data_IF_253851520474
#
_entry.id   IF_253851520474
#
_cell.length_a   1.000
_cell.length_b   1.000
_cell.length_c   1.000
_cell.angle_alpha   90.00
_cell.angle_beta   90.00
_cell.angle_gamma   90.00
#
_symmetry.space_group_name_H-M   'P 1'
#
loop_
_entity.id
_entity.type
_entity.pdbx_description
1 polymer ?
#
# COMPACT_ATOMS: atom_id res chain seq x y z
N UNK A 1 15.43 6.08 -6.95
CA UNK A 1 14.84 4.79 -7.91
C UNK A 1 13.39 4.22 -7.28
N UNK A 2 12.76 4.88 -7.06
CA UNK A 2 11.45 4.67 -6.29
C UNK A 2 10.98 3.51 -6.99
N UNK A 3 10.28 3.99 -8.37
CA UNK A 3 9.27 2.88 -8.91
C UNK A 3 9.79 1.69 -9.02
N UNK A 4 11.64 1.75 -9.15
CA UNK A 4 11.57 -0.43 -9.03
C UNK A 4 11.72 -0.44 -7.91
N UNK A 5 12.37 -0.08 -6.61
CA UNK A 5 12.31 -0.72 -5.03
C UNK A 5 10.54 -1.59 -5.15
N UNK A 6 9.30 -0.69 -5.60
CA UNK A 6 8.01 -0.69 -5.83
C UNK A 6 7.75 -1.82 -6.62
N UNK A 7 8.22 -2.17 -8.34
CA UNK A 7 7.99 -3.01 -8.64
C UNK A 7 8.47 -4.15 -7.70
N UNK A 8 9.73 -4.30 -7.43
CA UNK A 8 10.25 -5.21 -6.59
C UNK A 8 9.73 -5.92 -5.97
N UNK A 9 9.05 -5.14 -5.04
CA UNK A 9 7.69 -5.56 -3.54
C UNK A 9 6.62 -6.45 -4.52
N UNK A 10 5.75 -5.51 -5.65
CA UNK A 10 4.78 -6.04 -6.04
C UNK A 10 5.38 -7.42 -7.45
N UNK A 11 6.72 -7.26 -7.56
CA UNK A 11 7.08 -8.86 -7.98
C UNK A 11 6.89 -10.42 -7.06
N UNK A 12 7.34 -9.99 -5.67
CA UNK A 12 7.99 -10.42 -4.28
C UNK A 12 6.05 -11.59 -4.43
N UNK A 13 4.83 -10.22 -4.13
CA UNK A 13 3.57 -10.69 -3.81
C UNK A 13 2.78 -11.60 -5.31
N UNK A 14 3.49 -11.52 -6.69
CA UNK A 14 3.37 -11.72 -7.95
C UNK A 14 1.82 -11.16 -8.01
N UNK A 15 1.63 -9.54 -7.80
CA UNK A 15 1.21 -8.44 -8.44
C UNK A 15 1.84 -7.93 -9.76
N UNK A 16 1.08 -7.65 -10.83
CA UNK A 16 1.34 -6.71 -12.03
C UNK A 16 1.37 -5.30 -12.04
N UNK A 17 -0.04 -5.17 -11.41
CA UNK A 17 -0.29 -3.15 -11.51
C UNK A 17 -0.89 -2.92 -9.46
N UNK A 18 0.00 -1.21 -9.87
CA UNK A 18 0.10 -0.80 -8.50
C UNK A 18 -1.42 -0.51 -7.83
N UNK A 19 -2.42 -0.24 -9.03
CA UNK A 19 -3.75 -0.05 -8.51
C UNK A 19 -4.30 -1.24 -7.93
N UNK A 20 -3.86 -2.70 -8.21
CA UNK A 20 -4.78 -3.75 -7.61
C UNK A 20 -3.87 -3.88 -5.76
N UNK A 21 -3.30 -3.10 -5.29
CA UNK A 21 -2.92 -2.86 -3.99
C UNK A 21 -3.88 -1.96 -2.82
N UNK A 22 -3.66 -0.63 -4.11
CA UNK A 22 -4.23 0.02 -3.02
C UNK A 22 -5.74 0.03 -2.60
N UNK A 23 -5.42 0.29 -1.21
CA UNK A 23 -6.95 0.02 -0.10
C UNK A 23 -7.09 -1.24 0.19
N UNK A 24 -5.91 -2.36 -0.39
CA UNK A 24 -5.98 -3.98 0.08
C UNK A 24 -5.22 -4.28 1.20
N UNK A 25 -5.74 -4.50 2.35
CA UNK A 25 -4.94 -5.00 3.63
C UNK A 25 -4.88 -6.14 3.61
N UNK A 26 -5.35 -7.23 3.11
CA UNK A 26 -4.96 -8.65 3.32
C UNK A 26 -3.98 -8.95 2.83
N UNK A 27 -2.79 -7.75 2.23
CA UNK A 27 -1.18 -8.48 1.82
C UNK A 27 -0.34 -8.24 3.65
N UNK A 28 -1.31 -7.22 4.72
CA UNK A 28 -0.47 -7.05 5.70
C UNK A 28 -0.90 -7.66 6.93
N UNK A 29 -0.22 -8.31 7.82
CA UNK A 29 -0.03 -8.82 9.14
C UNK A 29 0.65 -7.89 10.11
N UNK A 30 0.16 -8.36 11.35
CA UNK A 30 1.26 -7.50 12.20
C UNK A 30 2.28 -8.16 12.69
N UNK A 31 3.29 -8.01 12.85
CA UNK A 31 4.25 -8.75 13.72
C UNK A 31 4.65 -7.98 14.88
N UNK A 32 4.30 -9.15 15.89
CA UNK A 32 4.43 -8.85 17.22
C UNK A 32 5.84 -8.07 18.01
N UNK A 33 5.50 -7.60 18.27
CA UNK A 33 6.67 -6.80 19.08
C UNK A 33 7.49 -7.55 20.20
N UNK A 34 8.91 -8.23 20.09
CA UNK A 34 9.52 -8.84 20.97
C UNK A 34 10.11 -8.09 22.75
N UNK A 35 10.46 -6.71 22.25
CA UNK A 35 11.03 -6.25 22.88
C UNK A 35 10.49 -4.97 23.64
N UNK A 36 9.31 -4.69 23.22
CA UNK A 36 8.25 -3.53 23.66
C UNK A 36 7.20 -4.09 24.36
N UNK A 37 6.78 -4.31 25.72
CA UNK A 37 5.56 -4.65 25.85
C UNK A 37 4.45 -3.57 25.48
N UNK A 38 4.52 -2.25 25.52
CA UNK A 38 4.14 -1.14 25.43
C UNK A 38 3.24 -1.24 23.60
N UNK A 39 3.95 -1.59 22.85
CA UNK A 39 3.43 -1.53 21.80
C UNK A 39 2.84 -3.16 21.55
N UNK A 40 2.34 -4.40 22.23
CA UNK A 40 1.98 -5.29 22.32
C UNK A 40 0.32 -4.78 23.13
N UNK A 41 0.32 -3.78 23.18
CA UNK A 41 -0.71 -2.69 23.41
C UNK A 41 -1.46 -2.45 22.38
N UNK A 42 -1.26 -2.49 21.31
CA UNK A 42 -1.74 -1.40 20.27
C UNK A 42 -2.69 -2.19 19.22
N UNK A 43 -3.55 -1.69 18.95
CA UNK A 43 -4.79 -2.02 18.38
C UNK A 43 -4.79 -1.74 17.02
N UNK A 44 -4.41 -2.56 15.81
CA UNK A 44 -4.09 -1.92 14.62
C UNK A 44 -5.14 -2.14 13.54
N UNK A 45 -6.56 -2.80 14.64
CA UNK A 45 -7.70 -3.26 14.04
C UNK A 45 -8.36 -2.30 12.46
N UNK A 46 -8.16 -0.61 13.27
CA UNK A 46 -8.55 0.64 11.96
C UNK A 46 -7.68 0.50 11.25
N UNK A 47 -6.64 0.79 11.49
CA UNK A 47 -5.58 0.62 9.59
C UNK A 47 -5.63 -0.30 9.22
N UNK A 48 -5.79 -1.69 9.60
CA UNK A 48 -5.76 -2.83 8.61
C UNK A 48 -7.36 -3.12 8.27
N UNK A 49 -8.29 -2.78 8.33
CA UNK A 49 -9.48 -2.44 7.93
C UNK A 49 -9.63 -1.98 6.55
N UNK A 50 -10.33 -3.37 5.24
CA UNK A 50 -10.32 -3.18 4.11
C UNK A 50 -11.26 -2.14 3.38
N UNK A 51 -10.69 -1.30 2.30
CA UNK A 51 -11.68 -0.78 1.64
C UNK A 51 -12.65 -1.11 1.31
N UNK A 52 -12.78 -2.11 0.87
CA UNK A 52 -14.08 -3.22 0.48
C UNK A 52 -15.04 -3.15 1.42
N UNK A 53 -14.04 -3.52 2.77
CA UNK A 53 -15.71 -3.49 3.73
C UNK A 53 -15.88 -2.32 4.48
N UNK A 54 -15.01 -1.53 4.08
CA UNK A 54 -15.68 -0.04 4.33
C UNK A 54 -16.81 0.82 3.73
N UNK A 55 -16.68 0.20 2.49
CA UNK A 55 -17.52 0.69 1.82
C UNK A 55 -18.08 -0.47 0.60
N UNK A 56 -19.15 -1.22 1.05
CA UNK A 56 -19.25 -2.36 -0.09
C UNK A 56 -19.99 -1.88 -1.18
N UNK A 57 -19.61 -2.37 -2.36
CA UNK A 57 -20.12 -2.40 -3.68
C UNK A 57 -19.54 -0.61 -4.33
N UNK A 58 -18.80 0.07 -3.50
CA UNK A 58 -17.54 1.47 -4.04
C UNK A 58 -16.42 0.71 -5.02
N UNK A 59 -16.33 1.18 -5.90
CA UNK A 59 -14.58 0.95 -6.52
C UNK A 59 -13.68 1.43 -5.98
N UNK A 60 -12.47 0.80 -5.90
CA UNK A 60 -11.49 1.31 -4.97
C UNK A 60 -10.56 1.76 -6.07
N UNK A 61 -11.09 2.15 -7.51
CA UNK A 61 -9.77 2.42 -8.11
C UNK A 61 -9.98 3.78 -8.20
N UNK A 62 -8.48 3.97 -7.96
CA UNK A 62 -8.18 5.40 -8.00
C UNK A 62 -8.01 5.97 -9.12
N UNK A 63 -8.07 7.61 -9.84
CA UNK A 63 -7.36 7.77 -10.68
C UNK A 63 -6.36 8.19 -11.28
N UNK A 64 -5.55 7.86 -12.21
CA UNK A 64 -4.03 8.15 -12.33
C UNK A 64 -3.85 9.52 -13.11
N UNK A 65 -2.88 9.85 -12.64
CA UNK A 65 -2.24 10.90 -13.27
C UNK A 65 -0.83 10.83 -14.05
N UNK A 66 -0.59 11.16 -14.27
CA UNK A 66 0.69 11.09 -15.55
C UNK A 66 1.90 11.82 -15.12
N UNK A 67 3.01 11.33 -14.14
CA UNK A 67 3.80 11.88 -13.74
C UNK A 67 4.94 13.05 -14.92
N UNK A 68 4.64 14.45 -14.09
CA UNK A 68 5.52 15.30 -15.06
C UNK A 68 7.32 15.29 -14.40
N UNK A 69 7.49 15.04 -15.18
CA UNK A 69 9.23 14.56 -14.76
C UNK A 69 10.35 16.15 -15.00
N UNK A 70 9.62 16.68 -15.41
CA UNK A 70 10.23 18.01 -15.78
C UNK A 70 11.31 18.37 -16.44
N UNK A 71 11.60 17.40 -17.00
CA UNK A 71 13.30 17.01 -17.91
C UNK A 71 13.63 18.32 -18.59
N UNK A 72 12.55 19.20 -18.79
CA UNK A 72 13.46 20.55 -19.74
C UNK A 72 13.97 21.64 -19.01
N UNK A 73 13.50 21.59 -18.01
CA UNK A 73 13.88 22.45 -16.91
C UNK A 73 15.36 21.91 -15.93
N UNK A 74 15.96 20.94 -16.63
CA UNK A 74 17.35 20.31 -16.02
C UNK A 74 18.46 20.31 -17.03
N UNK A 75 18.24 21.33 -17.91
CA UNK A 75 19.38 21.78 -19.08
C UNK A 75 19.59 23.11 -19.00
#
# INVERSE_FOLDING_TARGET
>A
MLAEDVRRHMASMGIRKLQDLIGRTDFLQVVPSKNNPKAQMLDYSAILLNALELRPGTSILGGSLAQDFLLKDRL
#
